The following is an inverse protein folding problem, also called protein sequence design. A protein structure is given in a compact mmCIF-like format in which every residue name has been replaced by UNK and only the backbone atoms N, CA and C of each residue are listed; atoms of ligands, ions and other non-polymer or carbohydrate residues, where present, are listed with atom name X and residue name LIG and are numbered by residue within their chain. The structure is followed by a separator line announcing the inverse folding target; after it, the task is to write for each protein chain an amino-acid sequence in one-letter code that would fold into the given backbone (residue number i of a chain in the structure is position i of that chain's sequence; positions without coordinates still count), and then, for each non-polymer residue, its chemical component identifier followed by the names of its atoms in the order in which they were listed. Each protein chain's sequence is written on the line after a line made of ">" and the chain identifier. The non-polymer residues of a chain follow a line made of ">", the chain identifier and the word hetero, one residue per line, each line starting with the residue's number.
data_IF_224239308876
#
_entry.id   IF_224239308876
#
_cell.length_a   1.000
_cell.length_b   1.000
_cell.length_c   1.000
_cell.angle_alpha   90.00
_cell.angle_beta   90.00
_cell.angle_gamma   90.00
#
_symmetry.space_group_name_H-M   'P 1'
#
loop_
_entity.id
_entity.type
_entity.pdbx_description
1 polymer ?
#
# COMPACT_ATOMS: atom_id res chain seq x y z
N UNK A 1 -10.68 31.30 30.35
CA UNK A 1 -10.48 30.09 29.62
C UNK A 1 -9.15 29.75 29.72
N UNK A 2 -8.85 28.75 29.80
CA UNK A 2 -7.45 28.43 29.88
C UNK A 2 -6.72 28.09 28.39
N UNK A 3 -5.33 28.13 28.15
CA UNK A 3 -4.32 27.94 27.51
C UNK A 3 -3.78 26.60 27.32
N UNK A 4 -3.70 25.72 26.31
CA UNK A 4 -3.84 24.49 26.09
C UNK A 4 -2.54 24.07 25.18
N UNK A 5 -1.61 23.73 25.90
CA UNK A 5 -0.91 23.56 24.65
C UNK A 5 -0.69 21.77 24.40
N UNK A 6 -0.60 20.75 23.41
CA UNK A 6 -0.95 19.73 23.13
C UNK A 6 0.43 19.19 22.46
N UNK A 7 0.58 17.62 22.70
CA UNK A 7 1.86 17.37 22.05
C UNK A 7 1.00 15.53 22.02
N UNK A 8 0.91 15.65 20.63
CA UNK A 8 -0.14 14.41 20.24
C UNK A 8 0.86 12.96 19.72
N UNK A 9 0.38 12.23 19.91
CA UNK A 9 1.36 10.79 19.79
C UNK A 9 1.48 10.08 20.55
N UNK A 10 2.34 9.25 20.33
CA UNK A 10 3.12 7.94 21.49
C UNK A 10 4.44 9.06 21.64
N UNK A 11 4.76 8.70 23.24
CA UNK A 11 5.66 9.54 23.56
C UNK A 11 7.08 8.30 23.89
N UNK A 12 8.21 8.42 22.85
CA UNK A 12 9.23 8.04 22.65
C UNK A 12 10.70 9.02 22.71
N UNK A 13 11.70 8.59 23.05
CA UNK A 13 13.21 9.29 22.79
C UNK A 13 13.25 10.78 21.63
N UNK A 14 12.57 9.57 20.56
CA UNK A 14 12.60 10.42 19.22
C UNK A 14 11.59 11.77 18.93
N UNK A 15 10.64 11.95 20.04
CA UNK A 15 9.51 13.02 20.11
C UNK A 15 10.22 14.55 20.91
N UNK A 16 11.61 14.16 21.42
CA UNK A 16 11.74 14.84 22.13
C UNK A 16 10.73 15.62 23.38
N UNK A 17 10.30 14.69 23.94
CA UNK A 17 9.23 15.38 24.95
C UNK A 17 9.29 15.61 26.50
N UNK A 18 10.63 14.94 26.85
CA UNK A 18 11.74 15.51 27.98
C UNK A 18 11.75 16.89 27.65
N UNK A 19 12.49 17.28 26.49
CA UNK A 19 12.58 18.67 26.00
C UNK A 19 11.89 19.99 26.37
N UNK A 20 10.03 19.45 25.83
CA UNK A 20 9.24 20.21 25.89
C UNK A 20 8.78 20.07 27.39
N UNK A 21 9.07 19.76 28.21
CA UNK A 21 8.52 19.75 29.60
C UNK A 21 9.27 20.71 30.07
N UNK A 22 11.01 20.98 29.89
CA UNK A 22 11.94 21.33 30.33
C UNK A 22 11.80 22.96 30.20
N UNK A 23 11.21 23.06 28.54
CA UNK A 23 10.84 23.96 28.04
C UNK A 23 9.61 25.15 28.13
N UNK A 24 8.57 24.02 28.48
CA UNK A 24 7.60 24.40 29.00
C UNK A 24 7.63 25.06 30.63
N UNK A 25 8.45 24.36 31.12
CA UNK A 25 8.32 24.78 32.90
C UNK A 25 9.43 25.84 32.95
N UNK A 26 10.65 26.24 32.51
CA UNK A 26 10.83 27.47 31.94
C UNK A 26 10.64 28.69 31.52
N UNK A 27 8.93 28.40 30.62
CA UNK A 27 8.17 29.95 30.07
C UNK A 27 7.61 30.25 31.65
N UNK A 28 6.90 31.57 30.77
CA UNK A 28 5.84 31.85 31.63
C UNK A 28 4.92 31.61 32.22
N UNK A 29 4.34 30.27 30.95
CA UNK A 29 3.05 29.36 31.25
C UNK A 29 3.27 28.73 32.82
N UNK A 30 4.73 28.25 33.01
CA UNK A 30 4.35 27.65 33.77
C UNK A 30 3.94 27.86 35.65
N UNK A 31 4.59 29.59 35.20
CA UNK A 31 3.70 30.49 36.16
C UNK A 31 2.24 30.36 36.71
N UNK A 32 1.79 30.45 35.30
CA UNK A 32 0.23 30.80 34.65
C UNK A 32 -0.79 29.38 35.64
N UNK A 33 -1.37 29.53 36.26
CA UNK A 33 -2.76 28.36 36.89
C UNK A 33 -3.63 28.23 35.37
N UNK A 34 -3.91 29.03 34.52
CA UNK A 34 -4.72 28.49 33.67
C UNK A 34 -3.95 28.08 32.29
N UNK A 35 -2.90 27.73 32.69
CA UNK A 35 -1.85 27.21 31.70
C UNK A 35 -2.04 25.41 31.60
N UNK A 36 -1.95 24.50 30.35
CA UNK A 36 -1.84 23.04 30.41
C UNK A 36 -0.80 22.71 29.46
N UNK A 37 -0.48 21.72 29.81
CA UNK A 37 0.75 20.50 28.99
C UNK A 37 0.16 19.85 28.54
N UNK A 38 -0.13 18.90 27.61
CA UNK A 38 -0.95 17.98 27.99
C UNK A 38 -0.22 16.60 26.71
N UNK A 39 0.05 15.76 26.96
CA UNK A 39 0.30 15.21 26.17
C UNK A 39 -0.52 13.95 26.09
N UNK A 40 -1.03 14.00 24.50
CA UNK A 40 -2.64 13.24 23.60
C UNK A 40 -1.90 11.83 23.06
N UNK A 41 -1.58 11.10 24.46
CA UNK A 41 -0.91 9.15 23.36
C UNK A 41 -0.26 8.59 24.82
N UNK A 42 -0.13 7.63 24.66
CA UNK A 42 0.51 6.52 25.49
C UNK A 42 2.10 6.88 25.68
N UNK A 43 2.67 6.52 26.80
CA UNK A 43 4.27 6.80 26.84
C UNK A 43 5.16 5.78 26.80
N UNK A 44 6.24 5.54 26.04
CA UNK A 44 6.95 4.24 25.85
C UNK A 44 7.10 3.07 27.55
N UNK A 45 6.18 1.94 27.56
CA UNK A 45 6.45 0.99 28.58
C UNK A 45 7.90 0.69 28.90
N UNK A 46 8.79 1.58 28.74
CA UNK A 46 10.19 1.56 29.18
C UNK A 46 10.75 1.95 29.94
N UNK A 47 11.77 3.03 29.98
CA UNK A 47 12.77 3.70 31.20
C UNK A 47 12.68 4.92 30.97
N UNK A 48 12.16 5.63 29.36
CA UNK A 48 11.69 6.90 29.40
C UNK A 48 10.90 7.16 29.41
N UNK A 49 9.43 6.39 28.95
CA UNK A 49 8.47 6.70 29.91
C UNK A 49 8.03 6.98 31.48
N UNK A 50 8.79 6.16 32.04
CA UNK A 50 9.45 6.09 33.68
C UNK A 50 9.65 6.97 33.41
N UNK A 51 10.62 7.68 33.30
CA UNK A 51 11.32 8.90 33.50
C UNK A 51 10.66 9.93 33.29
N UNK A 52 10.10 10.37 31.90
CA UNK A 52 9.21 11.06 31.92
C UNK A 52 7.80 11.72 32.91
N UNK A 53 7.18 10.25 33.47
CA UNK A 53 6.63 10.74 34.40
C UNK A 53 7.06 10.97 36.02
N UNK A 54 8.31 10.55 36.27
CA UNK A 54 8.67 10.94 37.37
C UNK A 54 9.08 12.50 37.13
N UNK A 55 9.43 12.95 36.58
CA UNK A 55 10.09 14.31 35.86
C UNK A 55 8.93 15.33 36.26
N UNK A 56 7.89 14.97 35.19
CA UNK A 56 6.44 15.41 35.48
C UNK A 56 5.79 15.79 37.00
N UNK A 57 5.87 14.27 37.41
CA UNK A 57 5.08 14.32 39.35
C UNK A 57 6.28 15.24 39.91
N UNK A 58 7.62 15.35 39.60
CA UNK A 58 8.91 16.18 40.85
C UNK A 58 8.91 17.90 40.00
N UNK A 59 8.19 17.86 39.36
CA UNK A 59 7.62 19.71 38.72
C UNK A 59 7.03 20.45 39.71
N UNK A 60 6.84 21.47 39.78
CA UNK A 60 5.89 22.75 40.32
C UNK A 60 4.61 22.87 39.62
N UNK A 61 4.60 22.23 38.59
CA UNK A 61 3.52 21.94 37.54
C UNK A 61 2.83 20.16 37.39
N UNK A 62 2.90 19.70 38.73
CA UNK A 62 2.67 18.31 38.35
C UNK A 62 1.33 18.12 37.69
N UNK A 63 0.43 19.25 38.37
CA UNK A 63 -1.07 18.90 38.06
C UNK A 63 -1.69 19.75 36.94
N UNK A 64 -0.64 20.46 36.24
CA UNK A 64 -0.83 21.02 34.85
C UNK A 64 -0.61 20.57 33.99
N UNK A 65 0.88 19.43 33.93
CA UNK A 65 1.34 19.20 32.74
C UNK A 65 0.99 16.96 32.91
N UNK A 66 -0.07 16.78 31.80
CA UNK A 66 -0.85 15.49 31.98
C UNK A 66 -0.08 14.52 30.61
N UNK A 67 -0.67 13.16 31.00
CA UNK A 67 -0.64 12.29 29.92
C UNK A 67 -1.88 11.69 29.94
N UNK A 68 -1.71 12.00 28.49
CA UNK A 68 -3.74 11.23 28.31
C UNK A 68 -3.29 9.31 28.98
N UNK A 69 -2.56 9.02 28.39
CA UNK A 69 -2.59 7.54 27.94
C UNK A 69 -2.81 6.98 26.54
N UNK A 70 -3.37 5.58 26.29
CA UNK A 70 -4.16 5.71 24.89
C UNK A 70 -5.22 6.26 24.74
N UNK A 71 -5.27 7.48 23.86
CA UNK A 71 -6.41 8.26 23.59
C UNK A 71 -6.96 7.46 23.04
N UNK A 72 -8.77 7.54 22.74
CA UNK A 72 -9.67 6.90 21.88
C UNK A 72 -9.71 7.97 21.04
N UNK A 73 -10.10 7.67 19.61
CA UNK A 73 -10.84 8.51 18.47
C UNK A 73 -11.43 9.84 18.96
N UNK A 74 -12.42 9.54 19.74
CA UNK A 74 -12.93 10.78 20.10
C UNK A 74 -12.27 11.96 20.64
N UNK A 75 -11.57 11.36 21.95
CA UNK A 75 -10.83 11.96 22.73
C UNK A 75 -9.66 13.23 21.92
N UNK A 76 -8.40 11.75 21.40
CA UNK A 76 -7.78 12.72 20.28
C UNK A 76 -8.39 13.89 19.18
N UNK A 77 -9.64 13.80 18.82
CA UNK A 77 -10.42 15.01 18.38
C UNK A 77 -10.75 15.75 18.89
N UNK A 78 -11.05 15.31 20.04
CA UNK A 78 -11.55 16.77 21.19
C UNK A 78 -10.51 17.46 21.49
N UNK A 79 -9.21 16.64 22.14
CA UNK A 79 -8.33 17.78 22.01
C UNK A 79 -7.53 18.44 20.83
N UNK A 80 -7.57 17.63 19.81
CA UNK A 80 -7.56 18.83 18.30
C UNK A 80 -8.38 19.88 18.60
N UNK A 81 -9.40 19.46 19.07
CA UNK A 81 -10.13 21.22 18.69
C UNK A 81 -10.38 22.02 19.47
N UNK A 82 -9.87 21.66 21.29
CA UNK A 82 -9.80 22.85 22.29
C UNK A 82 -8.45 22.49 22.63
N UNK A 83 -7.17 22.09 22.11
CA UNK A 83 -6.03 23.20 22.26
C UNK A 83 -5.34 24.34 21.54
N UNK A 84 -4.97 24.96 21.89
CA UNK A 84 -4.57 26.64 21.69
C UNK A 84 -3.17 26.46 20.65
N UNK A 85 -2.18 25.79 20.69
CA UNK A 85 -1.24 25.24 20.39
C UNK A 85 -0.84 24.11 20.09
N UNK A 86 -0.15 23.24 19.08
CA UNK A 86 0.57 22.05 18.91
C UNK A 86 1.97 22.19 19.29
N UNK A 87 2.80 21.10 19.83
CA UNK A 87 3.88 20.83 19.62
C UNK A 87 4.50 19.23 19.13
N UNK A 88 5.30 19.55 18.54
CA UNK A 88 5.34 17.95 17.27
C UNK A 88 7.14 18.15 17.17
N UNK A 89 7.72 17.68 18.05
CA UNK A 89 9.41 17.53 17.76
C UNK A 89 9.68 16.47 16.98
N UNK A 90 10.65 16.33 16.69
CA UNK A 90 12.07 15.07 15.58
C UNK A 90 13.26 15.11 15.73
N UNK A 91 14.15 13.97 16.45
CA UNK A 91 15.54 14.05 16.15
C UNK A 91 15.63 12.72 15.21
N UNK A 92 14.89 11.62 14.62
CA UNK A 92 14.95 10.62 13.38
C UNK A 92 13.79 10.78 12.99
N UNK A 93 14.16 10.78 11.38
CA UNK A 93 13.50 10.73 10.54
C UNK A 93 13.76 9.11 9.74
N UNK A 94 13.03 8.59 9.31
CA UNK A 94 12.84 7.59 8.91
C UNK A 94 12.33 8.18 7.33
N UNK A 95 12.16 9.22 6.65
CA UNK A 95 11.49 9.71 5.66
C UNK A 95 10.55 9.80 5.68
N UNK A 96 9.43 9.32 6.49
CA UNK A 96 7.91 9.43 6.89
C UNK A 96 7.16 10.71 6.99
N UNK A 97 6.16 11.16 6.63
CA UNK A 97 5.62 12.05 6.93
C UNK A 97 4.73 12.01 8.50
N UNK A 98 4.40 13.05 9.16
CA UNK A 98 4.05 13.33 10.45
C UNK A 98 2.59 13.42 10.43
N UNK A 99 1.55 12.15 10.34
CA UNK A 99 0.62 12.51 10.82
C UNK A 99 -0.11 13.42 11.40
N UNK A 100 0.24 13.44 12.99
CA UNK A 100 0.10 14.26 14.07
C UNK A 100 0.13 15.77 13.90
N UNK A 101 1.21 16.00 12.85
CA UNK A 101 1.59 17.56 12.54
C UNK A 101 0.52 18.04 11.80
N UNK A 102 -0.06 17.19 10.77
CA UNK A 102 -0.75 17.04 9.62
C UNK A 102 -2.28 17.11 10.42
N UNK A 103 -2.62 16.79 11.33
CA UNK A 103 -4.23 16.68 11.97
C UNK A 103 -3.85 18.11 13.00
N UNK A 104 -2.90 18.61 13.39
CA UNK A 104 -2.75 19.96 14.02
C UNK A 104 -3.05 21.13 13.19
N UNK A 105 -2.10 20.88 12.12
CA UNK A 105 -2.84 22.06 10.95
C UNK A 105 -3.71 21.98 10.32
N UNK A 106 -4.43 20.93 9.96
CA UNK A 106 -6.07 20.30 9.27
C UNK A 106 -7.07 21.25 10.43
N UNK A 107 -6.92 20.63 12.12
CA UNK A 107 -7.95 21.54 12.83
C UNK A 107 -7.37 22.81 13.21
N UNK A 108 -6.62 24.00 12.15
CA UNK A 108 -6.45 25.23 12.36
C UNK A 108 -5.11 25.34 13.86
N UNK A 109 -4.65 24.46 14.37
CA UNK A 109 -3.63 24.84 15.66
C UNK A 109 -2.71 25.40 15.10
N UNK A 110 -1.74 26.24 15.69
CA UNK A 110 -0.69 26.99 15.89
C UNK A 110 0.55 25.87 16.18
N UNK A 111 1.45 25.36 15.44
CA UNK A 111 2.29 24.46 15.44
C UNK A 111 3.40 24.29 15.21
N UNK A 112 3.71 24.08 16.80
CA UNK A 112 6.08 24.26 16.74
C UNK A 112 6.54 22.95 16.42
N UNK A 113 7.10 23.06 15.15
CA UNK A 113 7.95 21.88 14.50
C UNK A 113 9.34 22.21 14.81
N UNK A 114 10.31 21.18 15.38
CA UNK A 114 12.04 21.58 14.05
C UNK A 114 12.09 21.21 13.14
N UNK A 115 13.00 21.32 12.24
CA UNK A 115 13.26 21.59 10.68
C UNK A 115 13.73 19.57 10.90
N UNK A 116 13.19 18.45 11.18
CA UNK A 116 13.62 17.22 11.17
C UNK A 116 12.78 16.30 10.12
N UNK A 117 13.54 15.87 9.16
CA UNK A 117 12.85 15.01 8.13
C UNK A 117 11.60 16.20 6.87
N UNK A 118 10.48 15.24 7.21
CA UNK A 118 9.49 15.95 6.16
C UNK A 118 8.75 17.75 6.68
N UNK A 119 9.12 17.70 7.94
CA UNK A 119 8.79 18.95 9.09
C UNK A 119 9.95 20.08 8.34
N UNK A 120 11.11 19.87 7.69
CA UNK A 120 12.03 20.23 7.39
C UNK A 120 11.17 21.09 6.00
N UNK A 121 10.31 20.39 5.15
CA UNK A 121 9.79 21.18 4.16
C UNK A 121 8.37 22.08 3.95
N UNK A 122 7.77 22.05 5.32
CA UNK A 122 6.63 22.84 5.34
C UNK A 122 7.38 24.32 5.12
N UNK A 123 6.06 25.19 4.36
CA UNK A 123 6.43 26.54 4.39
C UNK A 123 6.75 27.31 5.98
N UNK A 124 7.75 28.02 5.90
CA UNK A 124 8.03 28.80 7.23
C UNK A 124 6.81 29.69 7.89
N UNK A 125 5.83 29.67 6.77
CA UNK A 125 5.05 30.64 7.44
C UNK A 125 3.51 29.60 8.14
N UNK A 126 3.71 28.55 7.69
CA UNK A 126 2.43 27.41 8.10
C UNK A 126 2.57 26.98 9.47
N UNK A 127 3.88 27.07 10.14
CA UNK A 127 4.23 26.46 11.58
C UNK A 127 5.60 27.65 12.08
N UNK A 128 5.52 27.34 12.94
CA UNK A 128 6.66 27.97 13.89
C UNK A 128 8.13 27.01 14.16
N UNK A 129 8.79 26.88 12.97
CA UNK A 129 9.47 25.96 12.66
C UNK A 129 11.11 26.10 13.16
N UNK A 130 11.50 25.42 14.25
CA UNK A 130 12.69 26.04 15.11
C UNK A 130 13.88 24.91 13.79
N UNK A 131 15.05 25.11 14.26
CA UNK A 131 16.13 24.49 13.56
C UNK A 131 16.25 22.91 14.15
N UNK A 132 16.62 22.05 13.06
CA UNK A 132 16.73 20.77 13.16
C UNK A 132 17.35 20.09 14.66
N UNK A 133 18.39 21.16 15.37
CA UNK A 133 19.56 21.26 16.05
C UNK A 133 19.18 22.34 17.04
N UNK A 134 18.06 22.39 17.86
CA UNK A 134 18.07 23.76 18.51
C UNK A 134 18.04 24.24 19.93
N UNK A 135 18.77 24.59 20.15
CA UNK A 135 18.23 24.95 22.23
C UNK A 135 17.29 25.01 22.59
N UNK A 136 17.58 24.58 24.06
CA UNK A 136 15.71 24.73 24.94
C UNK A 136 15.20 26.51 24.92
N UNK A 137 16.52 27.16 24.89
CA UNK A 137 15.76 28.54 24.85
C UNK A 137 15.08 29.02 23.59
N UNK A 138 15.37 28.61 22.48
CA UNK A 138 14.33 28.42 20.98
C UNK A 138 13.29 27.74 21.29
N UNK A 139 12.99 26.55 21.57
CA UNK A 139 12.17 25.43 21.92
C UNK A 139 10.77 26.70 23.24
N UNK A 140 11.31 27.45 24.45
CA UNK A 140 10.78 27.89 25.24
C UNK A 140 10.06 29.46 24.67
N UNK A 141 11.13 30.54 24.02
CA UNK A 141 11.07 31.29 23.02
C UNK A 141 9.55 31.50 22.48
N UNK A 142 9.67 30.31 21.23
CA UNK A 142 8.71 29.48 20.80
C UNK A 142 7.24 29.49 21.13
N UNK A 143 7.45 29.07 22.62
CA UNK A 143 6.14 28.37 23.27
C UNK A 143 5.61 29.93 23.46
N UNK A 144 6.46 30.73 24.64
CA UNK A 144 6.07 32.07 24.74
C UNK A 144 5.31 33.27 23.43
N UNK A 145 6.72 32.96 22.53
CA UNK A 145 5.43 34.12 21.42
C UNK A 145 4.19 33.31 21.37
N UNK A 146 3.90 32.28 20.86
CA UNK A 146 2.74 31.74 20.70
C UNK A 146 1.60 31.60 21.74
N UNK A 147 1.68 32.10 22.76
CA UNK A 147 1.13 32.11 24.62
C UNK A 147 0.73 33.80 24.31
N UNK A 148 1.92 34.87 23.98
CA UNK A 148 1.55 36.21 23.98
C UNK A 148 1.02 36.61 23.05
N UNK A 149 1.11 36.43 21.64
CA UNK A 149 0.76 36.89 20.65
C UNK A 149 -0.55 36.01 19.52
N UNK A 150 -1.49 36.64 20.65
CA UNK A 150 -3.11 35.61 19.72
C UNK A 150 -2.94 36.49 18.09
N UNK A 151 -2.56 37.08 17.42
CA UNK A 151 -2.32 37.20 16.01
C UNK A 151 -1.68 36.68 15.40
N UNK A 152 -0.63 36.30 15.68
CA UNK A 152 0.26 35.29 15.08
C UNK A 152 0.13 34.05 15.65
N UNK A 153 -0.32 33.83 16.63
CA UNK A 153 -1.07 32.11 16.41
C UNK A 153 -2.08 32.04 15.72
N UNK A 154 -3.21 32.82 15.43
CA UNK A 154 -4.44 32.80 14.69
C UNK A 154 -3.56 32.78 12.97
N UNK A 155 -2.87 33.48 12.70
CA UNK A 155 -1.64 33.43 10.74
C UNK A 155 -1.46 32.22 11.07
N UNK A 156 -0.40 31.37 11.91
CA UNK A 156 -0.03 30.37 11.53
C UNK A 156 -1.11 29.07 11.79
N UNK A 157 -2.06 29.15 12.23
CA UNK A 157 -3.40 28.42 12.80
C UNK A 157 -3.95 28.37 11.26
N UNK A 158 -4.29 29.56 10.45
CA UNK A 158 -5.22 29.56 9.58
C UNK A 158 -3.97 29.20 7.84
N UNK A 159 -2.83 29.67 8.00
CA UNK A 159 -1.59 29.53 6.70
C UNK A 159 -1.68 27.83 6.92
N UNK A 160 -1.30 27.32 8.47
CA UNK A 160 -0.97 26.01 8.12
C UNK A 160 -2.52 24.84 7.70
N UNK A 161 -3.64 25.41 8.02
CA UNK A 161 -4.46 24.88 7.86
C UNK A 161 -5.19 24.45 6.33
N UNK A 162 -5.05 26.26 5.61
CA UNK A 162 -5.12 26.21 3.78
C UNK A 162 -3.54 25.31 3.06
N UNK A 163 -2.64 25.41 3.52
CA UNK A 163 -1.22 24.49 3.30
C UNK A 163 -1.88 23.08 3.04
N UNK A 164 -2.60 22.17 4.34
CA UNK A 164 -3.31 21.11 4.18
C UNK A 164 -4.12 21.05 3.47
N UNK A 165 -5.26 21.97 3.41
CA UNK A 165 -6.20 21.65 2.30
C UNK A 165 -6.31 21.87 0.63
N UNK A 166 -4.76 22.64 0.64
CA UNK A 166 -4.04 22.22 -0.77
C UNK A 166 -3.21 21.59 -1.52
N UNK A 167 -2.53 21.20 -0.65
CA UNK A 167 -1.54 20.54 -1.11
C UNK A 167 -1.40 19.27 -0.30
N UNK A 168 -1.50 18.83 0.52
CA UNK A 168 -2.21 17.61 1.51
C UNK A 168 -3.26 16.91 1.77
N UNK A 169 -4.50 17.74 0.45
CA UNK A 169 -5.61 16.89 0.76
C UNK A 169 -5.75 15.67 0.19
N UNK A 170 -6.34 14.12 0.78
CA UNK A 170 -6.04 13.18 0.33
C UNK A 170 -6.65 12.42 -1.42
N UNK A 171 -7.54 13.60 -2.31
CA UNK A 171 -8.16 13.45 -2.92
C UNK A 171 -6.46 13.59 -4.37
N UNK A 172 -6.40 15.00 -3.79
CA UNK A 172 -5.45 15.04 -5.00
C UNK A 172 -4.10 14.52 -4.65
N UNK A 173 -3.79 13.43 -3.77
CA UNK A 173 -2.81 13.04 -3.29
C UNK A 173 -2.90 11.65 -4.14
N UNK A 174 -3.93 11.46 -4.37
CA UNK A 174 -4.73 9.85 -4.82
C UNK A 174 -4.49 10.59 -6.30
N UNK A 175 -5.10 11.58 -6.61
CA UNK A 175 -4.84 11.83 -8.54
C UNK A 175 -3.26 12.13 -9.04
N UNK A 176 -2.61 12.56 -7.66
CA UNK A 176 -1.08 12.71 -8.24
C UNK A 176 -0.54 11.32 -8.34
N UNK A 177 -0.59 10.56 -7.31
CA UNK A 177 -0.08 9.11 -7.96
C UNK A 177 -1.03 8.18 -8.74
N UNK A 178 -2.30 8.39 -9.25
CA UNK A 178 -2.82 7.88 -10.54
C UNK A 178 -2.00 8.32 -11.48
N UNK A 179 -1.88 9.46 -12.10
CA UNK A 179 -1.20 10.57 -12.74
C UNK A 179 -0.08 10.05 -12.96
N UNK A 180 0.84 9.82 -12.15
CA UNK A 180 2.32 9.10 -11.95
C UNK A 180 2.22 7.98 -12.75
N UNK A 181 1.49 7.19 -12.23
CA UNK A 181 1.40 5.66 -12.43
C UNK A 181 0.75 5.71 -14.54
N UNK A 182 -0.04 6.42 -14.63
CA UNK A 182 -0.57 6.30 -16.04
C UNK A 182 0.65 7.13 -17.00
N UNK A 183 1.43 8.04 -16.32
CA UNK A 183 2.19 8.77 -17.49
C UNK A 183 3.51 8.12 -17.56
N UNK A 184 4.07 6.92 -16.43
CA UNK A 184 5.02 6.17 -16.60
C UNK A 184 4.83 5.12 -17.69
N UNK A 185 3.26 4.57 -17.67
CA UNK A 185 2.73 3.60 -18.99
C UNK A 185 2.45 4.02 -19.75
N UNK A 186 2.11 5.40 -20.32
CA UNK A 186 2.16 5.96 -21.33
C UNK A 186 3.31 6.46 -22.51
N UNK A 187 4.28 6.45 -21.70
CA UNK A 187 5.48 7.00 -21.90
C UNK A 187 6.35 5.42 -22.50
N UNK A 188 5.89 4.39 -22.02
CA UNK A 188 6.33 3.03 -22.01
C UNK A 188 5.59 2.84 -23.43
N UNK A 189 4.34 2.73 -24.04
CA UNK A 189 3.67 2.47 -24.49
C UNK A 189 4.15 2.58 -26.37
N UNK A 190 5.41 3.86 -26.42
CA UNK A 190 6.46 3.69 -27.93
C UNK A 190 7.72 2.70 -27.51
N UNK A 191 7.65 1.85 -27.00
CA UNK A 191 8.77 1.11 -26.51
C UNK A 191 8.29 -0.58 -27.01
N UNK A 192 7.03 -0.96 -26.46
CA UNK A 192 6.38 -1.97 -27.84
C UNK A 192 5.98 -1.90 -28.79
N UNK A 193 5.31 -0.89 -29.66
CA UNK A 193 5.45 -0.62 -30.90
C UNK A 193 6.93 -0.71 -31.59
N UNK A 194 8.05 -0.02 -31.33
CA UNK A 194 9.08 -0.30 -31.65
C UNK A 194 10.09 -1.85 -31.49
N UNK A 195 9.26 -2.49 -30.21
CA UNK A 195 9.32 -3.66 -29.93
C UNK A 195 9.47 -5.14 -30.70
N UNK A 196 7.76 -4.68 -31.01
CA UNK A 196 7.16 -5.44 -32.25
C UNK A 196 7.93 -5.12 -33.35
N UNK A 197 8.20 -4.04 -33.49
CA UNK A 197 8.65 -3.79 -35.46
C UNK A 197 10.17 -4.34 -35.28
N UNK A 198 11.05 -4.49 -34.06
CA UNK A 198 12.47 -5.15 -33.94
C UNK A 198 12.61 -6.49 -34.05
N UNK A 199 11.39 -6.79 -33.42
CA UNK A 199 11.04 -8.49 -33.50
C UNK A 199 11.22 -8.90 -34.97
N UNK A 200 10.09 -8.19 -35.31
CA UNK A 200 9.62 -8.62 -36.85
C UNK A 200 10.54 -8.48 -37.73
N UNK A 201 11.79 -7.47 -37.56
CA UNK A 201 13.02 -7.61 -38.44
C UNK A 201 13.72 -8.36 -38.14
N UNK A 202 13.88 -8.99 -37.06
CA UNK A 202 15.00 -10.23 -36.35
C UNK A 202 14.09 -11.02 -36.76
N UNK A 203 12.70 -11.69 -37.33
CA UNK A 203 12.39 -12.82 -37.86
C UNK A 203 12.32 -12.95 -38.97
N UNK A 204 12.63 -11.79 -39.67
CA UNK A 204 12.03 -11.88 -41.29
C UNK A 204 13.86 -11.81 -41.64
N UNK A 205 15.01 -11.70 -40.69
CA UNK A 205 16.23 -12.37 -41.22
C UNK A 205 16.32 -13.58 -40.41
N UNK A 206 15.34 -14.41 -40.35
CA UNK A 206 15.95 -15.78 -39.76
C UNK A 206 15.85 -16.50 -38.53
N UNK A 207 15.66 -15.05 -37.83
CA UNK A 207 16.00 -15.69 -36.38
C UNK A 207 17.29 -16.58 -35.97
N UNK A 208 17.48 -16.91 -34.44
CA UNK A 208 18.29 -18.01 -34.32
C UNK A 208 19.38 -17.10 -33.47
N UNK A 209 19.09 -15.82 -33.27
CA UNK A 209 20.79 -14.74 -32.79
C UNK A 209 20.46 -15.03 -31.62
N UNK A 210 19.67 -15.46 -30.84
CA UNK A 210 19.05 -15.72 -29.30
C UNK A 210 18.17 -16.42 -28.93
N UNK A 211 18.20 -16.93 -27.49
CA UNK A 211 17.33 -17.70 -26.63
C UNK A 211 16.08 -17.43 -27.22
N UNK A 212 15.59 -17.70 -28.08
CA UNK A 212 14.22 -17.43 -28.44
C UNK A 212 13.25 -17.86 -27.47
N UNK A 213 13.07 -18.96 -26.93
CA UNK A 213 12.29 -19.66 -25.73
C UNK A 213 12.47 -18.79 -24.76
N UNK A 214 13.72 -18.44 -24.63
CA UNK A 214 13.70 -17.06 -23.47
C UNK A 214 13.00 -16.16 -23.38
N UNK A 215 13.35 -15.42 -24.81
CA UNK A 215 12.29 -13.98 -24.89
C UNK A 215 11.33 -14.19 -25.66
N UNK A 216 10.64 -15.31 -26.00
CA UNK A 216 9.49 -15.38 -25.78
C UNK A 216 8.60 -15.57 -23.99
N UNK A 217 9.34 -15.81 -23.54
CA UNK A 217 9.13 -15.91 -21.92
C UNK A 217 8.66 -15.02 -21.41
N UNK A 218 10.10 -13.94 -21.82
CA UNK A 218 10.52 -12.73 -21.18
C UNK A 218 9.34 -11.36 -21.67
N UNK A 219 8.98 -11.74 -22.82
CA UNK A 219 7.75 -10.92 -23.29
C UNK A 219 6.67 -11.27 -23.03
N UNK A 220 6.16 -12.52 -22.65
CA UNK A 220 5.14 -13.01 -21.80
C UNK A 220 4.21 -12.48 -20.48
N UNK A 221 5.85 -12.29 -20.10
CA UNK A 221 5.49 -11.72 -18.67
C UNK A 221 5.44 -10.09 -18.79
N UNK A 222 6.65 -9.79 -19.55
CA UNK A 222 6.15 -8.32 -19.50
C UNK A 222 5.01 -7.49 -19.82
N UNK A 223 4.68 -8.05 -21.31
CA UNK A 223 3.82 -8.24 -22.04
C UNK A 223 2.40 -8.29 -22.42
N UNK A 224 1.57 -8.86 -21.31
CA UNK A 224 1.07 -9.81 -20.77
C UNK A 224 -0.49 -9.57 -22.29
N UNK A 225 -0.54 -10.32 -23.22
CA UNK A 225 -1.63 -9.80 -24.37
C UNK A 225 -3.28 -9.57 -23.37
N UNK A 226 -3.65 -8.72 -23.87
CA UNK A 226 -5.01 -8.49 -23.67
C UNK A 226 -6.13 -9.84 -23.36
N UNK A 227 -5.98 -10.61 -22.23
CA UNK A 227 -7.07 -11.77 -22.67
C UNK A 227 -8.69 -11.27 -21.67
N UNK A 228 -9.38 -11.84 -23.05
CA UNK A 228 -10.78 -12.20 -22.51
C UNK A 228 -11.39 -12.29 -21.56
N UNK A 229 -10.41 -13.34 -20.71
CA UNK A 229 -10.92 -13.62 -19.82
C UNK A 229 -9.91 -14.21 -18.88
N UNK A 230 -10.59 -14.99 -17.85
CA UNK A 230 -9.62 -15.98 -16.31
C UNK A 230 -9.30 -17.14 -17.73
N UNK A 231 -8.05 -17.97 -17.27
CA UNK A 231 -8.05 -19.25 -17.80
C UNK A 231 -8.52 -20.79 -16.99
N UNK A 232 -9.10 -21.52 -17.49
CA UNK A 232 -9.63 -22.57 -16.57
C UNK A 232 -8.54 -23.71 -17.24
N UNK A 233 -7.48 -24.12 -17.05
CA UNK A 233 -6.56 -25.30 -17.47
C UNK A 233 -7.15 -26.61 -16.70
N UNK A 234 -7.65 -27.02 -17.49
CA UNK A 234 -7.88 -28.61 -17.29
C UNK A 234 -7.03 -29.49 -17.65
N UNK A 235 -5.97 -30.29 -17.00
CA UNK A 235 -5.69 -31.23 -16.92
C UNK A 235 -6.55 -32.81 -17.32
N UNK A 236 -5.59 -33.05 -19.04
CA UNK A 236 -6.23 -34.29 -19.59
C UNK A 236 -5.49 -35.54 -19.09
N UNK A 237 -4.22 -35.22 -18.75
CA UNK A 237 -3.55 -36.76 -19.02
C UNK A 237 -4.05 -38.12 -17.76
N UNK A 238 -3.79 -39.37 -18.70
CA UNK A 238 -4.00 -40.61 -17.78
C UNK A 238 -2.90 -40.69 -16.41
N UNK A 239 -4.46 -40.73 -15.38
CA UNK A 239 -3.53 -40.85 -13.62
C UNK A 239 -5.30 -40.00 -13.30
N UNK A 240 -5.98 -38.90 -14.48
CA UNK A 240 -6.64 -38.36 -13.64
C UNK A 240 -8.64 -38.41 -14.03
N UNK A 241 -8.33 -40.05 -15.57
CA UNK A 241 -9.56 -40.20 -15.39
C UNK A 241 -10.67 -39.39 -16.33
N UNK A 242 -10.48 -37.86 -16.68
CA UNK A 242 -11.39 -37.06 -17.19
C UNK A 242 -11.84 -37.77 -18.70
N UNK A 243 -10.93 -37.39 -19.78
CA UNK A 243 -11.25 -38.19 -21.13
C UNK A 243 -11.60 -39.47 -21.33
N UNK A 244 -11.43 -40.29 -19.93
CA UNK A 244 -11.43 -41.96 -20.32
C UNK A 244 -13.06 -42.14 -19.50
N UNK A 245 -13.68 -41.22 -19.16
CA UNK A 245 -14.65 -41.13 -18.75
C UNK A 245 -15.63 -40.66 -19.51
N UNK A 246 -16.95 -41.61 -20.05
CA UNK A 246 -17.90 -40.50 -20.58
C UNK A 246 -18.42 -39.33 -20.02
N UNK A 247 -18.79 -39.43 -19.28
CA UNK A 247 -19.36 -38.29 -18.42
C UNK A 247 -18.43 -37.09 -18.34
N UNK A 248 -16.79 -37.20 -18.12
CA UNK A 248 -15.20 -36.03 -18.09
C UNK A 248 -15.45 -35.63 -19.62
N UNK A 249 -15.55 -36.57 -20.72
CA UNK A 249 -15.42 -35.80 -22.06
C UNK A 249 -16.67 -35.23 -22.66
N UNK A 250 -17.79 -35.72 -21.71
CA UNK A 250 -18.79 -34.66 -22.28
C UNK A 250 -18.77 -33.43 -21.72
N UNK A 251 -18.48 -33.40 -20.06
CA UNK A 251 -18.57 -32.07 -19.47
C UNK A 251 -17.63 -31.40 -20.10
N UNK A 252 -16.14 -32.09 -20.31
CA UNK A 252 -15.21 -31.04 -21.10
C UNK A 252 -15.85 -30.04 -22.81
N UNK A 253 -16.61 -31.38 -23.34
CA UNK A 253 -16.72 -30.98 -24.54
C UNK A 253 -17.80 -29.61 -24.25
N UNK A 254 -18.82 -29.74 -23.21
CA UNK A 254 -19.73 -29.09 -22.90
C UNK A 254 -18.92 -27.60 -22.67
N UNK A 255 -17.99 -27.55 -21.62
CA UNK A 255 -17.68 -26.56 -21.03
C UNK A 255 -16.84 -25.40 -22.29
N UNK A 256 -16.61 -26.13 -23.54
CA UNK A 256 -15.20 -25.75 -24.30
C UNK A 256 -16.48 -25.26 -25.31
N UNK A 257 -17.65 -25.55 -25.68
CA UNK A 257 -18.21 -25.01 -26.58
C UNK A 257 -19.48 -24.24 -26.18
N UNK A 258 -19.74 -23.74 -24.71
CA UNK A 258 -20.52 -22.89 -23.78
C UNK A 258 -19.51 -22.33 -22.54
N UNK A 259 -18.80 -21.89 -23.11
CA UNK A 259 -17.58 -21.51 -21.75
C UNK A 259 -18.47 -20.42 -20.78
N UNK A 260 -18.74 -20.34 -19.54
CA UNK A 260 -18.77 -19.48 -18.18
C UNK A 260 -18.48 -18.14 -18.61
N UNK A 261 -19.29 -17.43 -18.58
CA UNK A 261 -18.77 -15.89 -18.71
C UNK A 261 -17.34 -15.59 -17.98
N UNK A 262 -16.66 -14.26 -18.77
CA UNK A 262 -15.40 -14.46 -17.97
C UNK A 262 -13.92 -15.41 -17.87
N UNK A 263 -14.44 -16.31 -18.48
CA UNK A 263 -14.02 -17.68 -18.15
C UNK A 263 -12.89 -18.22 -19.90
N UNK A 264 -12.14 -18.44 -19.76
CA UNK A 264 -11.52 -19.54 -20.98
C UNK A 264 -11.40 -20.44 -20.59
N UNK A 265 -12.04 -21.51 -21.52
CA UNK A 265 -11.72 -23.23 -20.85
C UNK A 265 -10.73 -23.85 -21.75
N UNK A 266 -9.37 -24.27 -21.41
CA UNK A 266 -8.10 -24.72 -21.90
C UNK A 266 -7.75 -25.68 -21.60
N UNK A 267 -7.87 -26.97 -22.05
CA UNK A 267 -7.10 -28.58 -21.77
C UNK A 267 -5.78 -28.08 -22.01
N UNK A 268 -5.25 -28.74 -20.88
CA UNK A 268 -3.73 -28.92 -20.76
C UNK A 268 -3.36 -30.26 -20.58
N UNK A 269 -1.95 -30.50 -20.91
CA UNK A 269 -1.24 -31.55 -20.57
C UNK A 269 0.15 -31.62 -20.15
N UNK A 270 0.82 -32.48 -19.02
CA UNK A 270 2.36 -32.49 -19.20
C UNK A 270 2.61 -33.56 -20.07
N UNK A 271 2.19 -34.33 -20.94
CA UNK A 271 2.59 -35.51 -21.63
C UNK A 271 4.03 -35.05 -22.86
N UNK A 272 5.10 -35.13 -22.16
CA UNK A 272 6.60 -34.82 -22.68
C UNK A 272 7.47 -33.73 -21.66
N UNK A 273 7.33 -33.59 -20.71
CA UNK A 273 8.23 -32.83 -19.81
C UNK A 273 7.55 -32.56 -18.65
N UNK A 274 8.82 -31.72 -17.80
CA UNK A 274 8.06 -31.25 -16.53
C UNK A 274 7.50 -29.76 -16.69
N UNK A 275 6.85 -29.43 -17.89
CA UNK A 275 5.89 -27.91 -17.10
C UNK A 275 4.62 -28.31 -18.50
N UNK A 276 3.48 -27.72 -17.91
CA UNK A 276 2.18 -27.66 -18.62
C UNK A 276 2.05 -27.39 -20.23
N UNK A 277 1.51 -27.92 -21.24
CA UNK A 277 1.70 -27.17 -22.24
C UNK A 277 -0.23 -27.57 -22.96
N UNK A 278 -0.43 -26.33 -23.50
CA UNK A 278 -2.05 -26.82 -24.20
C UNK A 278 -2.38 -27.70 -24.57
N UNK A 279 -3.19 -28.32 -24.64
CA UNK A 279 -3.20 -29.62 -25.20
C UNK A 279 -4.75 -29.59 -26.73
N UNK A 280 -4.24 -28.52 -27.23
CA UNK A 280 -5.48 -27.82 -28.14
C UNK A 280 -5.41 -29.16 -29.16
N UNK A 281 -4.74 -29.87 -29.41
CA UNK A 281 -4.99 -31.13 -30.62
C UNK A 281 -6.16 -32.04 -29.85
N UNK A 282 -6.15 -32.29 -28.65
CA UNK A 282 -6.78 -33.05 -28.23
C UNK A 282 -8.71 -32.37 -27.96
N UNK A 283 -8.49 -30.69 -27.85
CA UNK A 283 -9.28 -30.20 -27.43
C UNK A 283 -10.05 -30.43 -28.91
N UNK A 284 -9.34 -30.02 -30.18
CA UNK A 284 -10.27 -30.39 -31.62
C UNK A 284 -10.66 -31.48 -31.79
N UNK A 285 -9.78 -32.61 -31.55
CA UNK A 285 -10.08 -33.64 -31.52
C UNK A 285 -11.47 -33.96 -30.62
N UNK A 286 -12.00 -33.98 -29.72
CA UNK A 286 -12.82 -33.78 -28.97
C UNK A 286 -14.01 -32.98 -29.53
N UNK A 287 -13.91 -31.89 -30.38
CA UNK A 287 -14.63 -31.20 -31.03
C UNK A 287 -15.34 -31.62 -32.56
N UNK A 288 -14.40 -32.66 -33.17
CA UNK A 288 -14.75 -33.50 -34.30
C UNK A 288 -14.04 -32.28 -35.47
N UNK A 289 -13.03 -31.37 -34.95
CA UNK A 289 -12.02 -30.29 -35.60
C UNK A 289 -10.21 -31.05 -36.39
N UNK A 290 -9.77 -30.82 -37.22
CA UNK A 290 -8.83 -31.56 -37.82
C UNK A 290 -7.66 -30.69 -36.41
N UNK A 291 -7.03 -32.05 -35.90
CA UNK A 291 -5.95 -31.90 -34.68
C UNK A 291 -4.94 -30.31 -35.13
N UNK A 292 -4.32 -31.00 -36.38
CA UNK A 292 -3.38 -30.19 -36.72
C UNK A 292 -3.46 -28.46 -36.58
N UNK A 293 -5.06 -28.04 -36.81
CA UNK A 293 -5.51 -26.84 -36.59
C UNK A 293 -4.22 -25.67 -35.87
N UNK A 294 -3.86 -25.95 -34.40
CA UNK A 294 -3.54 -25.71 -33.50
C UNK A 294 -2.29 -26.37 -33.00
N UNK A 295 -1.14 -25.50 -32.64
CA UNK A 295 -0.02 -26.09 -32.11
C UNK A 295 0.11 -26.34 -30.47
N UNK A 296 0.56 -26.82 -29.51
CA UNK A 296 0.65 -27.65 -28.24
C UNK A 296 1.51 -26.40 -27.54
N UNK A 297 1.37 -25.25 -26.96
CA UNK A 297 2.20 -24.43 -26.85
C UNK A 297 2.36 -24.44 -25.42
N UNK A 298 3.61 -24.24 -24.91
CA UNK A 298 3.77 -24.03 -23.10
C UNK A 298 2.48 -23.02 -22.76
N UNK A 299 2.08 -23.41 -21.47
CA UNK A 299 1.00 -22.79 -20.79
C UNK A 299 1.26 -21.64 -20.77
N UNK A 300 0.82 -19.89 -21.04
CA UNK A 300 0.98 -19.09 -20.51
C UNK A 300 -0.21 -18.67 -19.18
N UNK A 301 0.47 -18.97 -18.14
CA UNK A 301 -0.65 -18.94 -16.98
C UNK A 301 0.01 -17.21 -15.83
N UNK A 302 -1.09 -17.10 -15.98
CA UNK A 302 -1.48 -15.92 -15.13
C UNK A 302 -1.86 -15.89 -13.31
N UNK A 303 -2.05 -15.11 -12.92
CA UNK A 303 -2.36 -14.60 -11.60
C UNK A 303 -3.56 -14.92 -11.20
N UNK A 304 -4.48 -15.54 -10.86
CA UNK A 304 -6.10 -15.49 -10.86
C UNK A 304 -6.33 -16.73 -12.36
N UNK A 305 -5.89 -17.64 -12.94
CA UNK A 305 -6.09 -18.81 -13.20
C UNK A 305 -5.94 -19.81 -12.69
N UNK A 306 -7.09 -20.72 -13.07
CA UNK A 306 -7.16 -21.92 -12.17
C UNK A 306 -6.81 -23.33 -12.97
N UNK A 307 -6.08 -23.92 -12.15
CA UNK A 307 -5.39 -25.41 -12.90
C UNK A 307 -6.58 -26.13 -11.97
N UNK A 308 -7.56 -27.02 -13.14
CA UNK A 308 -8.48 -28.32 -12.59
C UNK A 308 -7.83 -29.60 -12.94
N UNK A 309 -8.08 -30.25 -11.92
CA UNK A 309 -7.42 -31.86 -11.86
C UNK A 309 -7.92 -32.76 -11.04
N UNK A 310 -7.39 -33.74 -11.17
CA UNK A 310 -7.37 -35.19 -9.71
C UNK A 310 -6.08 -35.51 -9.31
N UNK A 311 -5.49 -35.64 -8.54
CA UNK A 311 -4.11 -36.39 -8.48
C UNK A 311 -3.16 -35.65 -8.53
N UNK A 312 -2.89 -34.73 -9.12
CA UNK A 312 -1.76 -34.12 -10.09
C UNK A 312 -0.95 -33.44 -9.06
N UNK A 313 -0.93 -33.10 -7.82
CA UNK A 313 -0.43 -32.70 -6.92
C UNK A 313 0.99 -33.14 -6.55
N UNK A 314 2.18 -32.61 -6.23
CA UNK A 314 3.41 -32.77 -6.33
C UNK A 314 4.30 -33.24 -7.75
N UNK A 315 3.31 -33.05 -8.56
CA UNK A 315 4.25 -32.84 -9.95
C UNK A 315 5.27 -31.82 -10.35
N UNK A 316 6.25 -31.28 -10.35
CA UNK A 316 7.01 -30.29 -11.04
C UNK A 316 6.63 -29.00 -11.69
N UNK A 317 5.49 -30.08 -12.66
CA UNK A 317 4.52 -29.04 -13.71
C UNK A 317 3.51 -28.26 -13.17
N UNK A 318 2.86 -28.76 -11.71
CA UNK A 318 1.82 -28.57 -11.36
C UNK A 318 2.28 -27.74 -10.48
N UNK A 319 3.85 -27.49 -9.73
CA UNK A 319 3.99 -26.51 -8.59
C UNK A 319 4.73 -25.46 -9.36
N UNK A 320 5.38 -25.02 -10.84
CA UNK A 320 5.54 -24.01 -11.87
C UNK A 320 4.46 -22.92 -11.85
N UNK A 321 3.37 -24.09 -12.44
CA UNK A 321 1.86 -22.79 -12.39
C UNK A 321 1.61 -22.50 -11.12
N UNK A 322 1.58 -23.10 -9.96
CA UNK A 322 1.43 -22.50 -8.66
C UNK A 322 2.44 -21.37 -8.19
N UNK A 323 3.76 -21.56 -8.38
CA UNK A 323 4.69 -20.50 -8.09
C UNK A 323 4.30 -19.01 -9.27
N UNK A 324 3.30 -19.67 -10.65
CA UNK A 324 3.03 -18.04 -11.13
C UNK A 324 1.92 -17.61 -10.99
N UNK A 325 1.14 -18.46 -9.83
CA UNK A 325 -0.03 -17.52 -9.51
C UNK A 325 -1.18 -18.03 -10.04
N UNK A 326 -1.49 -19.33 -9.99
CA UNK A 326 -2.59 -19.68 -10.22
C UNK A 326 -2.62 -20.49 -9.60
N UNK A 327 -3.95 -21.11 -8.82
CA UNK A 327 -4.70 -21.68 -7.62
C UNK A 327 -5.09 -23.06 -8.44
N UNK A 328 -5.43 -23.75 -7.77
CA UNK A 328 -5.65 -25.48 -7.98
C UNK A 328 -7.22 -25.66 -7.60
N UNK A 329 -7.74 -26.30 -8.20
CA UNK A 329 -9.04 -26.97 -7.45
C UNK A 329 -9.47 -27.94 -8.02
N UNK A 330 -10.02 -28.75 -7.40
CA UNK A 330 -9.80 -30.07 -7.88
C UNK A 330 -11.21 -30.51 -9.25
N UNK A 331 -11.17 -31.55 -9.85
CA UNK A 331 -11.87 -31.34 -10.70
C UNK A 331 -13.12 -31.76 -10.04
N UNK A 332 -13.65 -32.27 -8.93
CA UNK A 332 -15.23 -32.69 -8.46
C UNK A 332 -15.77 -31.46 -8.24
N UNK A 333 -14.65 -30.14 -8.40
CA UNK A 333 -15.41 -29.28 -7.78
C UNK A 333 -15.51 -28.26 -8.44
N UNK A 334 -15.52 -28.42 -9.96
CA UNK A 334 -15.33 -27.26 -11.12
C UNK A 334 -16.44 -26.87 -11.04
N UNK A 335 -17.60 -27.47 -10.86
CA UNK A 335 -18.83 -26.55 -10.98
C UNK A 335 -19.70 -25.48 -10.17
N UNK A 336 -18.45 -25.42 -8.68
CA UNK A 336 -18.78 -24.32 -7.94
C UNK A 336 -17.80 -23.29 -8.19
N UNK A 337 -16.75 -23.40 -9.26
CA UNK A 337 -15.76 -22.28 -9.63
C UNK A 337 -16.66 -20.94 -10.53
N UNK A 338 -17.54 -21.90 -11.33
CA UNK A 338 -18.05 -21.25 -12.35
C UNK A 338 -19.76 -20.80 -12.17
N UNK A 339 -20.04 -21.16 -10.63
CA UNK A 339 -21.18 -20.70 -10.16
C UNK A 339 -21.30 -18.64 -10.21
N UNK A 340 -22.00 -18.38 -11.01
CA UNK A 340 -22.24 -16.36 -11.04
C UNK A 340 -22.21 -16.35 -9.15
N UNK A 341 -21.13 -15.57 -9.05
CA UNK A 341 -21.07 -14.85 -8.08
C UNK A 341 -22.11 -13.99 -7.91
N UNK A 342 -23.34 -14.19 -6.96
CA UNK A 342 -24.31 -13.53 -6.46
C UNK A 342 -23.38 -11.86 -6.12
N UNK A 343 -24.45 -10.79 -6.65
CA UNK A 343 -23.43 -9.43 -6.09
C UNK A 343 -22.93 -9.24 -4.97
N UNK A 344 -22.27 -9.26 -4.35
CA UNK A 344 -21.60 -8.75 -3.14
C UNK A 344 -20.25 -9.52 -2.96
N UNK A 345 -19.22 -8.83 -2.63
CA UNK A 345 -17.45 -9.22 -2.52
C UNK A 345 -16.96 -8.64 -2.89
#
# INVERSE_FOLDING_TARGET
>A
DAFVVCSFGFMAPTKLNSRLVDAWLASSMAEDENCYLVFVGEPDSNDYGSALQKKILASSAAQRIRITGFASRDDFRAYLQCADAAVQLRTMSRGETSAAVLDALNHGLATVVNANGSMADLPDHTVLKLEDAFEDAALQHALESLYHDVERRQELALAGQRHVHQIHQPRRCADAYADAIEDFYAASGQGQQALLTELGGYLAHGGAAVDEAGLGQALAWNHPSRQSGRQALIDIDPGAGLLESPGGRAALQSLLLNPPAGWRIEPVSRKGGDSYRYARGAALELLGCPASLLRDEPVDVRAGDVLLGEGIEGSMAFQQLLWRGARFVPWSEHAGLFAPQGPGG
#
